data_IF_952211088829
#
_entry.id   IF_952211088829
#
_cell.length_a   1.000
_cell.length_b   1.000
_cell.length_c   1.000
_cell.angle_alpha   90.00
_cell.angle_beta   90.00
_cell.angle_gamma   90.00
#
_symmetry.space_group_name_H-M   'P 1'
#
loop_
_entity.id
_entity.type
_entity.pdbx_description
1 polymer ?
#
# COMPACT_ATOMS: atom_id res chain seq x y z
N UNK A 1 -4.33 25.41 -34.63
CA UNK A 1 -5.10 25.84 -34.26
C UNK A 1 -4.53 25.70 -32.60
N UNK A 2 -3.98 26.71 -32.12
CA UNK A 2 -3.45 26.38 -30.54
C UNK A 2 -4.54 26.20 -29.64
N UNK A 3 -4.80 25.20 -28.89
CA UNK A 3 -5.82 24.66 -27.97
C UNK A 3 -5.52 25.92 -26.85
N UNK A 4 -7.05 26.74 -26.94
CA UNK A 4 -7.85 27.23 -25.70
C UNK A 4 -7.38 26.87 -24.35
N UNK A 5 -6.54 26.57 -24.05
CA UNK A 5 -6.20 25.72 -23.02
C UNK A 5 -6.83 26.22 -21.24
N UNK A 6 -6.59 27.63 -21.30
CA UNK A 6 -7.25 28.56 -19.88
C UNK A 6 -8.59 27.80 -19.52
N UNK A 7 -9.26 27.75 -20.38
CA UNK A 7 -10.99 26.96 -19.92
C UNK A 7 -11.49 25.21 -19.56
N UNK A 8 -10.34 24.97 -20.07
CA UNK A 8 -10.78 23.46 -20.07
C UNK A 8 -10.71 22.82 -18.51
N UNK A 9 -10.56 23.63 -17.79
CA UNK A 9 -9.77 22.77 -16.27
C UNK A 9 -10.98 21.91 -16.16
N UNK A 10 -11.14 21.01 -15.87
CA UNK A 10 -11.99 19.60 -15.33
C UNK A 10 -12.67 20.13 -13.93
N UNK A 11 -13.18 20.54 -13.74
CA UNK A 11 -13.38 20.78 -12.27
C UNK A 11 -14.43 20.04 -11.69
N UNK A 12 -14.33 19.80 -10.46
CA UNK A 12 -15.54 18.96 -9.51
C UNK A 12 -16.57 19.36 -9.58
N UNK A 13 -17.76 19.21 -9.75
CA UNK A 13 -18.88 19.84 -9.86
C UNK A 13 -19.44 19.95 -7.81
N UNK A 14 -20.19 20.73 -7.72
CA UNK A 14 -20.11 21.23 -6.40
C UNK A 14 -20.65 19.97 -5.14
N UNK A 15 -21.51 19.11 -5.65
CA UNK A 15 -22.07 17.75 -5.00
C UNK A 15 -20.93 16.90 -4.39
N UNK A 16 -20.64 16.73 -5.84
CA UNK A 16 -18.88 16.12 -5.38
C UNK A 16 -17.68 16.78 -3.91
N UNK A 17 -17.84 17.76 -4.02
CA UNK A 17 -17.03 18.73 -3.28
C UNK A 17 -17.52 18.65 -1.73
N UNK A 18 -19.41 18.69 -1.80
CA UNK A 18 -19.21 18.53 -0.61
C UNK A 18 -19.38 16.77 -0.24
N UNK A 19 -19.43 15.99 -0.64
CA UNK A 19 -19.46 14.27 -1.07
C UNK A 19 -17.85 13.92 0.15
N UNK A 20 -17.05 14.75 0.17
CA UNK A 20 -15.74 14.76 0.30
C UNK A 20 -15.55 14.89 1.66
N UNK A 21 -16.00 15.99 2.36
CA UNK A 21 -16.33 15.98 4.16
C UNK A 21 -17.27 15.13 4.35
N UNK A 22 -18.34 14.67 3.80
CA UNK A 22 -19.57 13.30 4.34
C UNK A 22 -18.11 12.25 4.37
N UNK A 23 -17.74 11.64 3.30
CA UNK A 23 -17.05 10.53 3.21
C UNK A 23 -15.87 10.42 4.43
N UNK A 24 -15.23 11.74 4.32
CA UNK A 24 -14.46 11.42 5.99
C UNK A 24 -15.04 11.69 7.13
N UNK A 25 -16.48 12.37 7.41
CA UNK A 25 -17.01 12.06 8.41
C UNK A 25 -17.20 10.84 9.02
N UNK A 26 -17.99 9.90 7.97
CA UNK A 26 -18.33 8.41 7.52
C UNK A 26 -17.28 7.59 7.70
N UNK A 27 -15.88 7.89 7.76
CA UNK A 27 -14.56 7.43 7.92
C UNK A 27 -14.01 7.62 9.43
N UNK A 28 -14.37 8.65 9.90
CA UNK A 28 -13.97 8.99 11.49
C UNK A 28 -15.23 8.15 12.13
N UNK A 29 -16.04 7.76 11.74
CA UNK A 29 -17.33 7.56 12.58
C UNK A 29 -17.22 5.88 12.85
N UNK A 30 -16.77 5.47 11.23
CA UNK A 30 -16.46 4.12 11.54
C UNK A 30 -14.95 3.97 12.50
N UNK A 31 -14.30 4.65 12.88
CA UNK A 31 -13.23 4.74 13.40
C UNK A 31 -13.83 4.69 14.59
N UNK A 32 -14.41 5.60 15.18
CA UNK A 32 -14.80 5.65 16.55
C UNK A 32 -16.10 4.34 16.49
N UNK A 33 -16.62 3.85 15.94
CA UNK A 33 -17.23 2.59 16.13
C UNK A 33 -16.32 1.65 16.65
N UNK A 34 -15.42 1.48 15.67
CA UNK A 34 -14.25 0.14 15.83
C UNK A 34 -13.53 0.59 17.41
N UNK A 35 -13.31 1.69 17.46
CA UNK A 35 -13.23 2.34 18.89
C UNK A 35 -13.81 1.68 19.70
N UNK A 36 -14.91 1.96 20.10
CA UNK A 36 -16.08 1.64 20.73
C UNK A 36 -16.34 0.22 21.39
N UNK A 37 -16.29 -0.71 19.98
CA UNK A 37 -16.60 -2.27 19.57
C UNK A 37 -14.98 -2.53 20.17
N UNK A 38 -13.73 -1.89 20.30
CA UNK A 38 -12.58 -2.19 20.74
C UNK A 38 -12.88 -2.28 22.67
N UNK A 39 -13.30 -1.25 22.98
CA UNK A 39 -14.06 -0.98 24.89
C UNK A 39 -15.13 -2.06 24.78
N UNK A 40 -15.83 -2.40 24.45
CA UNK A 40 -16.94 -3.40 24.75
C UNK A 40 -16.70 -4.66 24.51
N UNK A 41 -15.49 -5.33 24.05
CA UNK A 41 -15.60 -6.27 23.76
C UNK A 41 -14.09 -6.88 24.29
N UNK A 42 -13.59 -6.12 25.08
CA UNK A 42 -12.91 -6.45 26.20
C UNK A 42 -13.84 -6.92 27.65
N UNK A 43 -13.75 -8.09 27.52
CA UNK A 43 -14.46 -8.45 29.14
C UNK A 43 -13.09 -8.25 30.09
N UNK A 44 -13.84 -8.55 31.39
CA UNK A 44 -12.48 -8.10 32.43
C UNK A 44 -11.97 -9.38 32.44
N UNK A 45 -12.17 -10.49 31.63
CA UNK A 45 -11.35 -11.63 32.19
C UNK A 45 -10.01 -11.75 31.50
N UNK A 46 -10.27 -11.20 30.14
CA UNK A 46 -8.79 -10.40 29.10
C UNK A 46 -8.45 -9.28 28.60
N UNK A 47 -8.20 -8.78 29.03
CA UNK A 47 -8.55 -7.05 28.58
C UNK A 47 -7.56 -6.54 26.94
N UNK A 48 -6.21 -8.13 27.09
CA UNK A 48 -5.38 -7.54 25.77
C UNK A 48 -6.36 -7.95 24.47
N UNK A 49 -7.48 -8.59 23.91
CA UNK A 49 -8.13 -9.18 23.43
C UNK A 49 -8.62 -7.94 22.54
N UNK A 50 -9.43 -7.11 23.00
CA UNK A 50 -9.73 -5.60 22.25
C UNK A 50 -8.90 -5.53 21.51
N UNK A 51 -7.65 -4.38 22.18
CA UNK A 51 -6.85 -4.16 21.80
C UNK A 51 -5.83 -5.23 20.29
N UNK A 52 -5.79 -6.09 20.64
CA UNK A 52 -4.97 -7.20 19.32
C UNK A 52 -5.93 -7.45 18.28
N UNK A 53 -7.53 -7.08 18.39
CA UNK A 53 -7.74 -7.23 17.15
C UNK A 53 -8.55 -5.60 16.78
N UNK A 54 -8.08 -4.49 17.48
CA UNK A 54 -7.94 -3.36 16.36
C UNK A 54 -6.77 -2.85 15.64
N UNK A 55 -5.87 -3.95 16.16
CA UNK A 55 -4.53 -3.30 15.87
C UNK A 55 -4.21 -4.23 14.76
N UNK A 56 -4.54 -5.58 14.20
CA UNK A 56 -4.54 -5.90 13.51
C UNK A 56 -5.50 -5.84 12.51
N UNK A 57 -6.91 -5.89 12.88
CA UNK A 57 -7.37 -4.82 11.63
C UNK A 57 -7.26 -3.96 11.44
N UNK A 58 -6.70 -2.79 12.00
CA UNK A 58 -6.25 -1.50 11.43
C UNK A 58 -4.71 -1.62 10.60
N UNK A 59 -3.97 -2.78 11.18
CA UNK A 59 -3.17 -2.40 9.98
C UNK A 59 -3.51 -3.29 8.51
N UNK A 60 -4.31 -4.91 9.03
CA UNK A 60 -4.87 -4.95 7.82
C UNK A 60 -5.11 -4.11 6.84
N UNK A 61 -6.70 -3.12 7.24
CA UNK A 61 -6.98 -2.46 6.22
C UNK A 61 -6.27 -1.07 5.61
N UNK A 62 -5.03 -0.45 6.60
CA UNK A 62 -4.55 0.35 6.46
C UNK A 62 -3.57 -0.02 5.14
N UNK A 63 -2.36 -1.36 5.40
CA UNK A 63 -1.90 -2.05 4.14
C UNK A 63 -2.86 -2.87 2.91
N UNK A 64 -4.01 -2.80 3.11
CA UNK A 64 -4.98 -2.73 1.99
C UNK A 64 -5.06 -1.11 1.17
N UNK A 65 -5.09 -0.45 1.48
CA UNK A 65 -5.42 0.39 0.74
C UNK A 65 -3.98 1.64 0.28
N UNK A 66 -3.11 1.25 1.23
CA UNK A 66 -1.99 1.44 1.13
C UNK A 66 -1.24 1.03 -0.04
N UNK A 67 -1.36 -0.04 -0.70
CA UNK A 67 -1.56 -0.54 -1.26
C UNK A 67 -1.12 -0.30 -2.87
N UNK A 68 -2.46 0.08 -3.01
CA UNK A 68 -3.03 0.57 -4.32
C UNK A 68 -2.26 1.89 -4.44
N UNK A 69 -1.77 2.94 -3.14
CA UNK A 69 -1.52 3.58 -3.72
C UNK A 69 0.06 3.77 -3.91
N UNK A 70 0.70 2.84 -3.71
CA UNK A 70 2.38 1.57 -4.25
C UNK A 70 1.42 1.57 -5.27
N UNK A 71 0.93 1.13 -5.66
CA UNK A 71 0.78 0.47 -7.59
C UNK A 71 0.90 1.62 -7.84
N UNK A 72 0.07 2.57 -7.84
CA UNK A 72 -0.02 3.65 -8.31
C UNK A 72 1.44 4.72 -8.82
N UNK A 73 1.76 4.52 -7.96
CA UNK A 73 3.24 5.66 -7.35
C UNK A 73 4.30 4.44 -8.44
N UNK A 74 4.29 3.00 -8.53
CA UNK A 74 4.89 2.38 -9.18
C UNK A 74 4.35 2.26 -10.88
N UNK A 75 3.31 2.29 -10.93
CA UNK A 75 2.73 2.55 -12.67
C UNK A 75 3.67 3.82 -12.77
N UNK A 76 2.87 5.23 -12.54
CA UNK A 76 3.80 6.32 -12.53
C UNK A 76 5.32 6.39 -13.20
N UNK A 77 6.26 5.64 -12.33
CA UNK A 77 7.50 5.63 -12.67
C UNK A 77 7.33 4.68 -13.90
N UNK A 78 7.10 3.43 -13.98
CA UNK A 78 7.47 2.52 -15.12
C UNK A 78 6.47 3.38 -16.08
N UNK A 79 5.59 3.72 -16.43
CA UNK A 79 5.34 4.71 -17.63
C UNK A 79 6.20 5.47 -17.98
N UNK A 80 6.99 6.01 -17.01
CA UNK A 80 7.94 7.50 -17.35
C UNK A 80 8.98 6.53 -17.73
N UNK A 81 9.29 5.59 -17.20
CA UNK A 81 10.82 4.89 -17.77
C UNK A 81 10.63 4.09 -19.40
N UNK A 82 9.84 3.49 -19.46
CA UNK A 82 9.58 2.39 -20.45
C UNK A 82 8.27 4.08 -21.97
N UNK A 83 8.54 5.34 -21.53
CA UNK A 83 7.75 6.16 -21.94
C UNK A 83 6.64 5.18 -22.83
N UNK A 84 5.46 5.04 -22.00
CA UNK A 84 4.57 4.66 -22.47
C UNK A 84 3.27 6.43 -22.59
N UNK A 85 3.16 6.12 -23.99
CA UNK A 85 2.17 6.73 -24.86
C UNK A 85 1.01 6.91 -24.39
N UNK A 86 0.40 5.62 -24.30
CA UNK A 86 -0.96 5.13 -23.96
C UNK A 86 -1.35 5.32 -22.36
N UNK A 87 -0.32 5.79 -21.76
CA UNK A 87 -0.45 5.64 -19.86
C UNK A 87 -0.97 7.30 -19.38
N UNK A 88 -0.65 8.28 -20.35
CA UNK A 88 -0.87 9.89 -20.48
C UNK A 88 -1.86 9.96 -19.91
N UNK A 89 -3.45 9.57 -20.58
CA UNK A 89 -4.94 10.08 -20.99
C UNK A 89 -4.82 9.27 -18.73
N UNK A 90 -4.28 8.41 -18.43
CA UNK A 90 -4.64 7.73 -16.70
C UNK A 90 -4.13 8.59 -15.89
N UNK A 91 -2.46 9.12 -16.02
CA UNK A 91 -1.68 9.54 -15.57
C UNK A 91 -1.72 10.64 -14.70
N UNK A 92 -2.34 11.33 -14.70
CA UNK A 92 -2.87 12.16 -13.83
C UNK A 92 -3.88 11.99 -12.68
N UNK A 93 -4.73 10.75 -12.82
CA UNK A 93 -5.04 10.22 -12.09
C UNK A 93 -4.56 8.93 -10.78
N UNK A 94 -3.80 8.69 -11.77
CA UNK A 94 -2.50 7.60 -11.03
C UNK A 94 -1.00 8.37 -9.80
N UNK A 95 -0.87 9.29 -10.58
CA UNK A 95 -0.43 10.66 -9.99
C UNK A 95 -1.12 11.04 -8.75
N UNK A 96 -2.32 11.21 -8.68
CA UNK A 96 -3.32 11.66 -7.58
C UNK A 96 -3.18 10.56 -6.55
N UNK A 97 -3.55 9.42 -6.71
CA UNK A 97 -3.80 8.22 -5.99
C UNK A 97 -1.94 8.09 -5.19
N UNK A 98 -1.25 7.91 -6.22
CA UNK A 98 -0.22 8.14 -5.54
C UNK A 98 0.51 9.09 -4.66
N UNK A 99 0.14 10.64 -4.82
CA UNK A 99 0.06 11.53 -4.29
C UNK A 99 -0.64 11.49 -2.25
N UNK A 100 -1.33 10.45 -2.16
CA UNK A 100 -2.19 10.59 -1.25
C UNK A 100 -1.33 9.60 -0.10
N UNK A 101 0.12 8.75 -0.85
CA UNK A 101 0.76 8.58 0.31
C UNK A 101 1.42 9.09 1.13
N UNK A 102 1.16 10.49 1.39
CA UNK A 102 1.49 11.17 2.08
C UNK A 102 0.55 11.50 3.75
N UNK A 103 -0.64 11.22 2.89
CA UNK A 103 -1.39 11.31 4.46
C UNK A 103 -1.87 9.52 4.82
N UNK A 104 -1.59 8.92 4.59
CA UNK A 104 -1.40 7.65 4.94
C UNK A 104 0.14 7.44 5.79
N UNK A 105 0.72 8.22 5.80
CA UNK A 105 2.07 8.66 6.85
C UNK A 105 1.23 9.11 7.97
N UNK A 106 0.59 10.03 7.78
CA UNK A 106 -0.73 10.39 9.10
C UNK A 106 -1.11 9.07 9.54
N UNK A 107 -2.17 8.42 8.63
CA UNK A 107 -2.23 7.29 9.38
C UNK A 107 -1.80 6.20 10.02
N UNK A 108 -0.48 6.21 9.71
CA UNK A 108 0.22 5.23 10.35
C UNK A 108 1.28 5.91 12.07
N UNK A 109 0.68 6.80 12.01
CA UNK A 109 0.83 6.93 13.67
C UNK A 109 0.12 6.74 14.68
N UNK A 110 -0.80 5.91 14.84
CA UNK A 110 -1.52 5.00 15.70
C UNK A 110 -0.35 3.55 15.89
N UNK A 111 0.14 3.11 14.48
CA UNK A 111 0.76 2.14 14.69
C UNK A 111 1.87 2.14 15.73
N UNK A 112 2.98 3.57 15.00
CA UNK A 112 4.02 3.92 15.62
C UNK A 112 3.68 4.35 17.19
N UNK A 113 2.99 4.83 17.57
CA UNK A 113 2.69 5.37 19.15
C UNK A 113 2.89 4.31 19.67
N UNK A 114 1.78 3.14 19.10
CA UNK A 114 1.61 1.72 19.96
C UNK A 114 3.44 1.46 20.03
N UNK A 115 4.39 0.68 19.24
CA UNK A 115 5.23 0.33 18.81
C UNK A 115 6.07 1.14 20.12
N UNK A 116 6.40 2.48 20.30
CA UNK A 116 7.04 3.86 20.70
C UNK A 116 7.02 3.65 22.60
N UNK A 117 5.24 3.76 22.73
CA UNK A 117 5.24 4.43 23.89
C UNK A 117 4.53 3.09 24.80
N UNK A 118 4.28 2.07 24.18
CA UNK A 118 3.02 0.87 24.75
C UNK A 118 3.91 -0.33 25.13
N UNK A 119 5.15 -0.60 24.88
CA UNK A 119 5.66 -1.90 24.71
C UNK A 119 4.79 -2.90 24.58
N UNK A 120 3.60 -2.77 24.17
CA UNK A 120 3.04 -3.72 23.94
C UNK A 120 3.27 -4.80 22.99
N UNK A 121 2.79 -6.59 22.87
CA UNK A 121 3.35 -7.77 22.24
C UNK A 121 2.08 -7.84 21.29
N UNK A 122 0.77 -6.66 21.13
CA UNK A 122 -0.21 -7.08 20.83
C UNK A 122 -0.61 -6.90 19.07
N UNK A 123 0.89 -6.38 18.41
CA UNK A 123 0.86 -6.23 17.13
C UNK A 123 1.93 -6.87 16.84
N UNK A 124 2.85 -7.09 17.43
CA UNK A 124 4.21 -7.32 16.88
C UNK A 124 5.15 -7.77 18.30
N UNK A 125 5.06 -9.57 18.28
CA UNK A 125 5.16 -10.31 19.39
C UNK A 125 7.00 -9.96 20.15
N UNK A 126 7.85 -9.32 18.89
CA UNK A 126 9.21 -8.72 19.60
C UNK A 126 8.98 -7.01 19.95
N UNK A 127 8.25 -6.44 20.17
CA UNK A 127 8.10 -5.36 20.64
C UNK A 127 8.31 -5.61 22.46
N UNK A 128 7.72 -6.59 22.78
CA UNK A 128 8.37 -6.84 24.96
C UNK A 128 9.80 -6.44 24.65
N UNK A 129 10.83 -6.62 24.11
CA UNK A 129 11.91 -6.36 23.97
C UNK A 129 12.81 -7.27 24.76
N UNK A 130 14.35 -7.12 24.73
CA UNK A 130 15.00 -7.83 25.46
C UNK A 130 14.38 -8.34 26.80
N UNK A 131 14.44 -9.63 27.29
CA UNK A 131 13.97 -10.60 28.41
C UNK A 131 12.72 -10.60 28.41
N UNK A 132 11.88 -10.41 27.34
CA UNK A 132 10.93 -11.38 27.48
C UNK A 132 10.81 -12.30 26.68
N UNK A 133 10.25 -13.33 27.12
CA UNK A 133 10.19 -14.77 26.62
C UNK A 133 10.67 -15.27 25.54
N UNK A 134 10.83 -14.51 24.61
CA UNK A 134 10.79 -14.46 23.10
C UNK A 134 11.60 -15.96 22.80
N UNK A 135 11.73 -16.74 21.89
CA UNK A 135 12.27 -17.88 21.01
C UNK A 135 13.86 -17.39 20.80
N UNK A 136 14.11 -18.21 20.64
CA UNK A 136 15.76 -17.62 20.57
C UNK A 136 16.19 -17.18 19.37
N UNK A 137 15.59 -17.40 18.15
CA UNK A 137 15.45 -16.67 16.36
C UNK A 137 14.93 -15.34 16.53
N UNK A 138 13.84 -15.09 17.32
CA UNK A 138 13.64 -13.42 17.65
C UNK A 138 14.47 -12.63 18.32
N UNK A 139 15.41 -13.55 19.36
CA UNK A 139 15.81 -12.42 20.02
C UNK A 139 17.27 -12.38 19.13
N UNK A 140 18.04 -13.45 18.26
CA UNK A 140 18.34 -13.01 17.55
C UNK A 140 18.40 -11.92 16.30
N UNK A 141 17.16 -11.20 16.21
CA UNK A 141 16.60 -10.31 15.50
C UNK A 141 16.13 -8.98 16.09
N UNK A 142 16.58 -9.13 17.36
CA UNK A 142 16.07 -7.66 18.04
C UNK A 142 17.08 -6.63 17.82
N UNK A 143 18.10 -6.76 16.90
CA UNK A 143 19.12 -5.44 16.38
C UNK A 143 18.83 -4.71 15.44
N UNK A 144 17.40 -5.76 14.63
CA UNK A 144 16.40 -4.90 13.30
C UNK A 144 15.46 -4.73 13.60
N UNK A 145 14.58 -5.63 14.93
CA UNK A 145 13.49 -5.22 15.43
C UNK A 145 13.19 -4.91 16.27
N UNK A 146 13.69 -3.62 16.75
CA UNK A 146 13.58 -2.97 17.52
C UNK A 146 12.70 -1.28 17.46
N UNK A 147 11.76 -1.18 18.59
CA UNK A 147 11.24 0.16 18.65
C UNK A 147 12.17 0.93 17.86
N UNK A 148 13.15 1.70 18.10
CA UNK A 148 13.50 2.91 17.67
C UNK A 148 14.28 2.55 15.88
N UNK A 149 14.58 1.82 15.24
CA UNK A 149 15.19 1.83 14.53
C UNK A 149 13.93 1.10 13.69
N UNK A 150 12.88 0.44 14.22
CA UNK A 150 11.55 0.58 13.27
C UNK A 150 11.32 1.45 12.73
N UNK A 151 10.83 2.86 13.78
CA UNK A 151 10.27 4.09 13.54
C UNK A 151 11.05 4.56 12.52
N UNK A 152 12.55 4.85 12.51
CA UNK A 152 13.41 5.52 11.92
C UNK A 152 13.30 4.63 10.23
N UNK A 153 13.54 3.60 10.11
CA UNK A 153 12.77 2.85 8.64
C UNK A 153 11.81 3.29 8.21
N UNK A 154 10.50 3.10 9.13
CA UNK A 154 9.24 3.35 8.50
C UNK A 154 9.44 4.86 8.00
N UNK A 155 10.26 6.10 8.87
CA UNK A 155 10.08 7.32 8.09
C UNK A 155 10.76 7.29 6.72
N UNK A 156 11.78 6.50 6.76
CA UNK A 156 13.16 6.30 5.58
C UNK A 156 11.68 6.10 4.24
N UNK A 157 10.84 4.79 4.51
CA UNK A 157 9.98 4.47 3.49
C UNK A 157 8.85 5.67 3.13
N UNK A 158 8.22 5.75 4.07
CA UNK A 158 7.73 7.12 3.74
C UNK A 158 8.16 8.57 2.91
N UNK A 159 9.06 9.08 3.12
CA UNK A 159 10.23 9.54 3.02
C UNK A 159 10.42 9.67 1.10
N UNK A 160 11.11 8.03 1.27
CA UNK A 160 11.22 8.37 -0.06
C UNK A 160 9.83 8.14 -1.35
N UNK A 161 8.74 7.20 -0.53
CA UNK A 161 7.34 7.19 -1.37
C UNK A 161 7.05 8.73 -1.77
N UNK A 162 6.63 9.25 -0.34
CA UNK A 162 6.50 10.68 -0.51
C UNK A 162 6.72 11.31 -1.02
N UNK A 163 8.20 11.56 -1.16
CA UNK A 163 8.99 12.44 -1.78
C UNK A 163 9.00 12.03 -3.53
N UNK A 164 9.05 11.10 -3.67
CA UNK A 164 9.18 10.62 -5.04
C UNK A 164 7.82 10.93 -5.84
N UNK A 165 6.53 10.75 -4.98
CA UNK A 165 5.02 10.90 -5.76
C UNK A 165 4.59 12.17 -5.40
N UNK A 166 5.34 13.00 -4.75
CA UNK A 166 5.21 15.04 -4.79
C UNK A 166 5.82 15.21 -5.79
N UNK A 167 7.36 14.91 -5.83
CA UNK A 167 8.27 15.33 -7.51
C UNK A 167 7.83 15.03 -8.51
N UNK A 168 6.86 13.97 -8.73
CA UNK A 168 6.29 13.28 -9.92
C UNK A 168 5.30 14.31 -10.43
N UNK A 169 4.36 14.43 -9.28
CA UNK A 169 3.01 14.96 -9.23
C UNK A 169 3.53 16.65 -10.01
N UNK A 170 3.99 17.50 -8.64
CA UNK A 170 4.34 18.85 -9.18
C UNK A 170 5.39 19.43 -10.37
N UNK A 171 6.19 18.26 -11.10
CA UNK A 171 7.14 17.98 -11.83
C UNK A 171 5.76 18.16 -13.23
N UNK A 172 5.02 17.04 -13.14
CA UNK A 172 3.75 16.89 -13.91
C UNK A 172 2.93 18.04 -14.14
N UNK A 173 2.56 18.68 -13.08
CA UNK A 173 1.81 20.16 -13.08
C UNK A 173 2.60 20.92 -13.55
N UNK A 174 4.12 21.44 -13.72
CA UNK A 174 4.77 22.50 -14.05
C UNK A 174 4.58 22.34 -15.44
N UNK A 175 4.95 21.09 -16.13
CA UNK A 175 4.89 20.84 -17.26
C UNK A 175 3.92 20.78 -18.39
N UNK A 176 2.80 20.92 -17.52
CA UNK A 176 1.59 21.69 -17.75
C UNK A 176 1.23 22.93 -17.63
N UNK A 177 1.66 23.63 -17.25
CA UNK A 177 1.92 25.48 -16.79
C UNK A 177 3.01 25.63 -17.98
N UNK A 178 3.88 24.77 -18.01
CA UNK A 178 4.97 25.31 -18.78
C UNK A 178 4.84 25.15 -20.44
N UNK A 179 5.09 23.77 -20.95
CA UNK A 179 4.90 22.94 -22.24
C UNK A 179 6.57 22.82 -22.18
N UNK A 180 6.94 22.50 -21.26
CA UNK A 180 8.51 22.21 -20.80
C UNK A 180 8.81 20.80 -20.91
N UNK A 181 9.35 19.67 -22.34
CA UNK A 181 9.37 18.90 -22.63
C UNK A 181 10.55 18.00 -21.91
N UNK A 182 11.59 19.13 -21.79
CA UNK A 182 12.97 18.62 -20.52
C UNK A 182 12.26 18.51 -19.64
N UNK A 183 10.93 18.69 -18.91
CA UNK A 183 10.64 18.11 -17.68
C UNK A 183 10.28 16.67 -18.08
N UNK A 184 9.43 16.25 -18.89
CA UNK A 184 9.89 14.66 -18.88
C UNK A 184 10.90 14.00 -19.03
N UNK A 185 12.04 14.52 -20.05
CA UNK A 185 12.90 13.81 -20.06
C UNK A 185 13.85 13.95 -18.66
N UNK A 186 13.32 14.66 -17.54
CA UNK A 186 13.88 14.34 -16.57
C UNK A 186 13.88 13.73 -16.04
N UNK A 187 12.03 13.31 -15.70
CA UNK A 187 11.38 12.38 -15.04
C UNK A 187 12.01 10.79 -15.32
N UNK A 188 12.17 10.76 -16.89
CA UNK A 188 12.23 9.61 -17.65
C UNK A 188 13.54 8.94 -17.01
N UNK A 189 14.42 10.10 -16.82
CA UNK A 189 15.70 9.54 -16.52
C UNK A 189 16.19 9.28 -15.06
N UNK A 190 15.08 9.84 -14.40
CA UNK A 190 15.18 9.48 -12.46
C UNK A 190 14.39 8.31 -12.41
N UNK A 191 13.60 7.77 -13.65
CA UNK A 191 12.43 6.31 -13.34
C UNK A 191 13.17 5.61 -12.58
N UNK A 192 14.20 5.05 -13.63
CA UNK A 192 15.31 4.11 -12.99
C UNK A 192 15.51 3.88 -11.16
N UNK A 193 16.33 4.62 -11.25
CA UNK A 193 16.78 5.49 -9.71
C UNK A 193 15.46 5.25 -8.67
N UNK A 194 14.38 5.72 -8.61
CA UNK A 194 13.31 5.84 -8.19
C UNK A 194 12.93 4.27 -8.01
N UNK A 195 12.31 3.77 -9.42
CA UNK A 195 12.04 2.50 -8.64
C UNK A 195 12.84 1.54 -8.06
N UNK A 196 14.23 1.50 -8.05
CA UNK A 196 14.61 0.25 -7.58
C UNK A 196 14.84 1.03 -5.96
N UNK A 197 14.95 2.61 -5.68
CA UNK A 197 14.46 2.61 -3.90
C UNK A 197 13.14 2.69 -3.88
N UNK A 198 11.95 2.96 -4.63
CA UNK A 198 10.63 2.10 -4.28
C UNK A 198 10.59 0.65 -3.55
N UNK A 199 11.27 -0.22 -4.82
CA UNK A 199 11.24 -1.30 -4.46
C UNK A 199 12.08 -1.69 -3.38
N UNK A 200 13.33 -1.29 -2.98
CA UNK A 200 13.84 -1.63 -1.38
C UNK A 200 13.02 -1.35 -0.29
N UNK A 201 12.22 -0.08 -0.46
CA UNK A 201 11.74 -0.27 0.69
C UNK A 201 9.83 -0.06 0.68
N UNK A 202 9.79 -1.31 -0.44
CA UNK A 202 8.81 -1.96 -0.23
C UNK A 202 8.63 -3.59 0.24
N UNK A 203 10.00 -3.80 -0.18
CA UNK A 203 10.39 -5.01 0.37
C UNK A 203 10.65 -4.76 2.07
N UNK A 204 10.94 -4.15 2.55
CA UNK A 204 11.70 -3.76 4.16
C UNK A 204 10.54 -3.35 4.59
N UNK A 205 9.01 -2.70 4.16
CA UNK A 205 8.57 -2.16 4.69
C UNK A 205 7.37 -3.52 4.69
N UNK A 206 7.74 -3.87 3.54
CA UNK A 206 6.71 -5.77 3.92
C UNK A 206 7.53 -6.39 5.00
N UNK A 207 8.40 -6.66 5.20
CA UNK A 207 9.14 -7.12 6.36
C UNK A 207 9.08 -6.81 7.38
N UNK A 208 8.77 -5.07 7.89
CA UNK A 208 8.69 -4.66 8.78
C UNK A 208 7.39 -4.91 9.51
N UNK A 209 6.18 -4.62 8.37
CA UNK A 209 5.22 -4.30 8.93
C UNK A 209 3.83 -5.72 8.83
N UNK A 210 4.44 -6.25 7.96
CA UNK A 210 3.61 -7.53 7.71
C UNK A 210 4.36 -8.77 8.57
N UNK A 211 5.68 -8.81 7.92
CA UNK A 211 6.33 -10.21 8.28
C UNK A 211 6.60 -10.08 9.84
N UNK A 212 6.97 -9.25 10.30
CA UNK A 212 7.88 -9.21 11.30
C UNK A 212 6.07 -8.90 12.49
N UNK A 213 4.79 -8.96 12.78
CA UNK A 213 3.88 -9.83 12.87
C UNK A 213 3.81 -11.21 13.61
N UNK A 214 4.54 -11.99 13.15
CA UNK A 214 5.28 -13.24 13.15
C UNK A 214 6.77 -13.07 13.01
N UNK A 215 7.34 -12.59 13.65
CA UNK A 215 8.92 -12.58 13.96
C UNK A 215 9.76 -13.63 13.79
N UNK A 216 9.36 -15.29 14.33
CA UNK A 216 9.97 -16.06 13.96
C UNK A 216 9.78 -16.64 12.18
N UNK A 217 8.86 -16.43 11.65
CA UNK A 217 8.67 -16.94 10.45
C UNK A 217 9.40 -16.02 9.49
N UNK A 218 10.00 -16.22 7.95
CA UNK A 218 10.78 -15.59 6.95
C UNK A 218 10.63 -15.66 5.93
N UNK A 219 10.49 -15.12 4.84
CA UNK A 219 9.83 -15.48 3.60
C UNK A 219 10.66 -14.28 2.59
N UNK A 220 11.67 -14.59 1.65
CA UNK A 220 12.52 -13.59 0.88
C UNK A 220 11.70 -13.01 -0.21
N UNK A 221 10.28 -13.85 -0.03
CA UNK A 221 9.72 -13.58 -2.07
C UNK A 221 8.38 -12.95 -1.33
N UNK A 222 8.00 -12.38 -0.20
CA UNK A 222 6.66 -12.14 0.57
C UNK A 222 6.74 -10.40 0.34
N UNK A 223 8.20 -9.46 0.18
CA UNK A 223 7.72 -8.44 -0.47
C UNK A 223 7.51 -8.04 -1.89
N UNK A 224 7.57 -9.14 -2.64
CA UNK A 224 7.18 -9.32 -4.26
C UNK A 224 6.03 -9.85 -4.26
N UNK A 225 5.25 -10.62 -3.12
CA UNK A 225 3.62 -11.25 -3.21
C UNK A 225 3.17 -9.80 -2.80
N UNK A 226 4.02 -8.84 -2.00
CA UNK A 226 2.86 -7.52 -1.37
C UNK A 226 3.03 -6.24 -2.41
N UNK A 227 4.04 -6.34 -3.36
CA UNK A 227 4.30 -5.60 -4.35
C UNK A 227 3.09 -6.09 -5.97
N UNK A 228 2.85 -7.43 -5.94
CA UNK A 228 1.86 -7.79 -7.06
C UNK A 228 0.31 -7.68 -6.60
N UNK A 229 -0.07 -7.76 -5.41
CA UNK A 229 -1.44 -7.61 -4.70
C UNK A 229 -1.26 -6.03 -5.05
N UNK A 230 -0.58 -5.33 -4.56
CA UNK A 230 -0.83 -3.44 -4.67
C UNK A 230 -0.95 -3.30 -5.96
N UNK A 231 -0.11 -4.08 -6.89
CA UNK A 231 -0.31 -3.79 -8.97
C UNK A 231 -1.81 -4.09 -8.97
N UNK A 232 -2.36 -5.48 -8.42
CA UNK A 232 -3.31 -5.86 -8.87
C UNK A 232 -4.54 -4.69 -8.34
N UNK A 233 -4.50 -4.47 -6.93
CA UNK A 233 -5.22 -3.29 -6.25
C UNK A 233 -5.34 -2.53 -6.90
N UNK A 234 -4.34 -1.46 -7.57
CA UNK A 234 -4.43 -0.73 -7.93
C UNK A 234 -4.93 -0.40 -9.56
N UNK A 235 -4.82 -1.32 -10.72
CA UNK A 235 -5.71 -1.46 -11.60
C UNK A 235 -6.92 -1.40 -11.36
N UNK A 236 -7.93 -2.39 -10.66
CA UNK A 236 -8.82 -2.72 -10.35
C UNK A 236 -9.69 -1.22 -9.10
N UNK A 237 -9.02 -0.39 -8.95
CA UNK A 237 -9.25 1.29 -7.62
C UNK A 237 -9.27 2.09 -9.27
N UNK A 238 -8.46 1.80 -10.28
CA UNK A 238 -8.37 2.66 -11.39
C UNK A 238 -9.31 2.43 -12.62
N UNK A 239 -9.73 0.94 -12.67
CA UNK A 239 -10.95 0.70 -13.77
C UNK A 239 -12.19 1.45 -13.18
N UNK A 240 -12.41 1.25 -11.63
CA UNK A 240 -13.70 1.77 -11.07
C UNK A 240 -13.24 3.32 -10.91
N UNK A 241 -12.15 4.46 -10.79
CA UNK A 241 -12.21 5.38 -10.72
C UNK A 241 -12.70 6.07 -12.09
N UNK A 242 -12.03 5.39 -13.23
CA UNK A 242 -12.19 6.24 -14.47
C UNK A 242 -13.41 5.75 -14.66
N UNK A 243 -14.24 4.52 -14.20
CA UNK A 243 -15.51 4.26 -15.02
C UNK A 243 -16.38 5.50 -13.90
N UNK A 244 -16.48 5.49 -12.67
CA UNK A 244 -16.57 6.61 -12.11
C UNK A 244 -16.81 7.82 -12.47
N UNK A 245 -16.07 8.63 -12.89
CA UNK A 245 -16.07 9.47 -13.66
C UNK A 245 -16.08 9.85 -15.29
N UNK A 246 -16.19 8.88 -15.51
CA UNK A 246 -16.88 8.74 -17.38
C UNK A 246 -17.99 8.99 -16.69
N UNK A 247 -18.81 8.33 -16.01
CA UNK A 247 -20.13 8.47 -15.92
C UNK A 247 -20.82 9.29 -15.63
N UNK A 248 -19.86 10.18 -14.60
CA UNK A 248 -20.22 11.59 -14.08
C UNK A 248 -20.04 12.98 -15.22
N UNK A 249 -19.82 11.95 -16.91
CA UNK A 249 -19.36 13.09 -18.01
C UNK A 249 -18.25 13.93 -18.09
N UNK A 250 -17.01 13.45 -17.25
CA UNK A 250 -15.95 13.88 -17.04
C UNK A 250 -15.11 14.01 -17.99
N UNK A 251 -14.50 12.70 -18.44
CA UNK A 251 -13.67 12.03 -18.80
C UNK A 251 -13.61 11.34 -19.97
N UNK A 252 -15.23 11.56 -20.52
CA UNK A 252 -16.02 10.76 -21.89
C UNK A 252 -14.98 10.43 -22.74
N UNK A 253 -14.20 11.64 -23.24
CA UNK A 253 -14.00 11.77 -24.78
C UNK A 253 -11.43 11.42 -24.22
N UNK A 254 -11.58 11.35 -23.15
CA UNK A 254 -10.33 11.22 -22.65
C UNK A 254 -9.77 9.92 -22.09
N UNK A 255 -10.29 9.20 -21.71
CA UNK A 255 -10.40 7.28 -21.84
C UNK A 255 -11.16 6.68 -22.39
N UNK A 256 -10.61 6.21 -23.36
CA UNK A 256 -11.11 5.19 -24.88
C UNK A 256 -11.54 3.64 -23.60
N UNK A 257 -12.06 2.76 -24.83
CA UNK A 257 -12.48 1.08 -24.73
C UNK A 257 -10.65 0.44 -24.99
N UNK A 258 -9.99 1.43 -25.38
CA UNK A 258 -8.93 0.63 -25.63
C UNK A 258 -7.63 0.81 -24.66
N UNK A 259 -8.18 1.97 -23.65
CA UNK A 259 -7.33 2.15 -22.59
C UNK A 259 -8.02 1.36 -21.24
N UNK A 260 -9.64 1.03 -21.01
CA UNK A 260 -9.58 0.24 -20.38
C UNK A 260 -9.47 -1.69 -20.86
N UNK A 261 -9.28 -1.56 -22.42
CA UNK A 261 -8.53 -2.82 -22.70
C UNK A 261 -7.26 -3.15 -21.94
N UNK A 262 -6.52 -2.35 -22.19
CA UNK A 262 -4.78 -2.43 -21.55
C UNK A 262 -4.59 -2.50 -20.13
N UNK A 263 -5.53 -1.28 -19.56
CA UNK A 263 -5.85 -1.44 -18.18
C UNK A 263 -6.37 -2.92 -17.78
N UNK A 264 -7.17 -3.60 -18.67
CA UNK A 264 -7.77 -5.01 -18.27
C UNK A 264 -6.26 -6.42 -18.55
N UNK A 265 -5.49 -5.91 -19.38
CA UNK A 265 -4.51 -6.62 -19.59
C UNK A 265 -3.53 -6.59 -18.48
N UNK A 266 -3.15 -5.91 -18.36
CA UNK A 266 -2.37 -5.33 -17.23
C UNK A 266 -3.08 -5.73 -15.90
N UNK A 267 -4.39 -5.92 -15.45
CA UNK A 267 -5.19 -6.85 -14.57
C UNK A 267 -4.89 -8.12 -14.45
N UNK A 268 -4.80 -8.41 -15.17
CA UNK A 268 -4.80 -9.84 -15.96
C UNK A 268 -3.54 -10.63 -15.70
N UNK A 269 -2.81 -9.84 -15.85
CA UNK A 269 -1.03 -10.32 -16.26
C UNK A 269 -0.82 -10.01 -14.13
N UNK A 270 -0.82 -9.46 -13.87
CA UNK A 270 -1.05 -8.78 -12.63
C UNK A 270 -1.50 -10.20 -11.18
N UNK A 271 -2.86 -10.71 -11.63
CA UNK A 271 -3.22 -11.52 -11.30
C UNK A 271 -2.97 -12.68 -11.62
N UNK A 272 -2.33 -13.01 -12.93
CA UNK A 272 -1.28 -14.64 -13.10
C UNK A 272 0.15 -14.25 -12.43
N UNK A 273 0.80 -13.27 -12.29
CA UNK A 273 1.58 -13.06 -11.32
C UNK A 273 1.62 -13.12 -9.95
N UNK A 274 0.67 -12.87 -9.41
CA UNK A 274 0.61 -12.51 -8.06
C UNK A 274 -0.12 -14.67 -8.22
N UNK A 275 -0.74 -14.90 -8.65
CA UNK A 275 -0.87 -16.24 -8.46
C UNK A 275 0.22 -16.83 -8.68
N UNK A 276 1.17 -16.97 -9.30
CA UNK A 276 2.64 -17.38 -9.30
C UNK A 276 3.37 -17.69 -8.36
N UNK A 277 3.27 -16.01 -7.86
CA UNK A 277 4.06 -15.88 -6.73
C UNK A 277 3.71 -16.17 -5.46
N UNK A 278 2.40 -16.69 -5.20
CA UNK A 278 1.58 -16.98 -3.88
C UNK A 278 2.54 -18.36 -3.89
N UNK A 279 1.62 -19.43 -5.04
CA UNK A 279 1.94 -20.48 -5.13
C UNK A 279 3.06 -20.59 -4.67
N UNK A 280 4.11 -20.53 -5.71
CA UNK A 280 5.41 -20.47 -5.55
C UNK A 280 6.04 -20.58 -4.26
N UNK A 281 5.84 -19.68 -3.71
CA UNK A 281 5.84 -19.43 -1.91
C UNK A 281 5.24 -20.72 -1.22
N UNK A 282 4.26 -20.67 -1.38
CA UNK A 282 2.98 -22.18 -0.58
C UNK A 282 4.35 -23.40 -1.08
N UNK A 283 4.90 -23.44 -2.20
CA UNK A 283 5.49 -24.74 -2.70
C UNK A 283 6.24 -25.02 -2.07
N UNK A 284 7.38 -24.32 -1.99
CA UNK A 284 8.81 -24.42 -1.45
C UNK A 284 8.60 -24.28 -0.15
N UNK A 285 7.58 -23.68 0.53
CA UNK A 285 7.57 -24.36 2.11
C UNK A 285 6.70 -25.73 2.06
N UNK A 286 6.16 -26.17 1.67
CA UNK A 286 5.35 -27.19 1.29
C UNK A 286 6.59 -28.78 1.08
N UNK A 287 7.37 -28.35 0.16
CA UNK A 287 7.86 -29.38 -0.27
C UNK A 287 9.58 -29.93 0.72
N UNK A 288 9.78 -28.23 1.37
CA UNK A 288 10.68 -28.53 2.49
C UNK A 288 10.44 -28.73 3.82
N UNK A 289 9.25 -28.56 4.03
CA UNK A 289 8.76 -29.09 5.23
C UNK A 289 9.61 -28.52 6.46
N UNK A 290 10.35 -27.21 6.58
CA UNK A 290 11.04 -26.77 7.95
C UNK A 290 10.03 -26.90 9.12
N UNK A 291 10.40 -27.20 9.82
CA UNK A 291 8.88 -26.96 10.79
C UNK A 291 8.90 -25.43 11.14
N UNK A 292 10.17 -24.52 11.71
CA UNK A 292 9.78 -23.27 12.00
C UNK A 292 9.05 -22.31 10.76
N UNK A 293 9.24 -23.05 9.73
CA UNK A 293 8.53 -22.54 8.58
C UNK A 293 7.18 -22.61 8.11
N UNK A 294 6.85 -23.63 8.03
CA UNK A 294 5.63 -24.13 8.12
C UNK A 294 4.66 -24.09 9.16
N UNK A 295 4.79 -24.03 10.23
CA UNK A 295 4.16 -23.43 11.27
C UNK A 295 2.84 -21.93 11.18
N UNK A 296 3.37 -21.20 10.12
CA UNK A 296 3.15 -20.24 9.27
C UNK A 296 1.67 -20.67 8.38
N UNK A 297 2.25 -21.68 7.77
CA UNK A 297 1.11 -22.08 6.53
C UNK A 297 -0.32 -22.80 7.83
N UNK A 298 0.21 -23.78 8.53
CA UNK A 298 -0.88 -24.57 9.57
C UNK A 298 -1.71 -24.27 10.16
N UNK A 299 -1.47 -23.03 10.63
CA UNK A 299 -2.58 -21.63 11.05
C UNK A 299 -3.53 -21.49 9.68
N UNK A 300 -2.55 -20.94 9.18
CA UNK A 300 -3.56 -20.59 7.81
C UNK A 300 -4.61 -21.62 6.74
N UNK A 301 -4.39 -22.98 7.33
CA UNK A 301 -5.01 -23.85 6.12
C UNK A 301 -5.68 -24.72 7.58
N UNK A 302 -6.09 -24.06 8.52
CA UNK A 302 -7.17 -24.82 9.80
C UNK A 302 -7.64 -23.81 10.39
N UNK A 303 -8.93 -24.17 10.86
CA UNK A 303 -9.52 -23.32 12.02
C UNK A 303 -10.69 -22.66 11.07
N UNK A 304 -11.01 -22.84 10.44
CA UNK A 304 -11.62 -21.97 8.56
C UNK A 304 -10.77 -21.47 8.27
N UNK A 305 -9.69 -20.95 7.94
CA UNK A 305 -9.07 -20.27 7.31
C UNK A 305 -8.56 -21.35 5.90
N UNK A 306 -8.56 -22.41 5.98
CA UNK A 306 -8.79 -23.04 4.98
C UNK A 306 -9.52 -22.52 3.72
N UNK A 307 -10.48 -22.26 4.00
CA UNK A 307 -11.39 -21.69 3.07
C UNK A 307 -10.76 -19.91 2.21
N UNK A 308 -10.12 -19.34 3.21
CA UNK A 308 -9.74 -18.08 2.67
C UNK A 308 -8.50 -17.59 2.57
N UNK A 309 -7.50 -18.22 3.39
CA UNK A 309 -6.03 -18.38 3.79
C UNK A 309 -5.04 -18.64 2.46
N UNK A 310 -5.39 -19.45 1.46
CA UNK A 310 -4.45 -20.28 0.59
C UNK A 310 -5.15 -19.12 -0.55
#
# INVERSE_FOLDING_TARGET
MAANIPNDNLTIPASWRGMAPVLIAVGAVCVLISLGLFYFTGSEAKPDVGFRVFFHSYLANFMFCLSFCLGALFFVLVTHLVRASWASSIRRLSELLAFTISWWALLFIPILAMVLFTNSQALYSWNGGPGSDLPLIVQNKLSYLNPGFFAIRTLVYFAIWGITARIYFLMSRKQDDTGDTEISLKLQRWAGPAIMLFALALNFAAFDWMMSTDAAWFSTIYGVYVFAAGMLSFFAVMIILCNMLQNSGRIEKLVTLEHYQDMSKFQHGFIVFWAYIAFSQFLLYWYGNIPEETAWYKVRMTNGWQYVGL
#
